data_IF_660435639846
#
_entry.id   IF_660435639846
#
_cell.length_a   1.000
_cell.length_b   1.000
_cell.length_c   1.000
_cell.angle_alpha   90.00
_cell.angle_beta   90.00
_cell.angle_gamma   90.00
#
_symmetry.space_group_name_H-M   'P 1'
#
loop_
_entity.id
_entity.type
_entity.pdbx_description
1 polymer ?
#
# COMPACT_ATOMS: atom_id res chain seq x y z
N UNK A 1 -35.71 10.45 18.81
CA UNK A 1 -34.94 10.40 16.88
C UNK A 1 -33.59 10.02 17.11
N UNK A 2 -33.84 8.31 16.60
CA UNK A 2 -32.80 7.45 16.60
C UNK A 2 -32.18 7.37 15.55
N UNK A 3 -31.35 8.36 15.09
CA UNK A 3 -30.65 7.80 13.69
C UNK A 3 -28.89 7.53 13.85
N UNK A 4 -28.71 5.90 14.15
CA UNK A 4 -27.74 5.19 14.22
C UNK A 4 -28.24 4.44 13.25
N UNK A 5 -27.81 4.77 12.49
CA UNK A 5 -27.89 3.92 10.95
C UNK A 5 -26.35 3.60 11.31
N UNK A 6 -26.11 2.31 11.48
CA UNK A 6 -25.24 1.18 11.49
C UNK A 6 -24.96 0.76 10.59
N UNK A 7 -23.90 1.39 9.41
CA UNK A 7 -23.83 0.90 8.49
C UNK A 7 -22.39 0.17 8.29
N UNK A 8 -22.63 -1.31 8.67
CA UNK A 8 -21.51 -2.09 8.54
C UNK A 8 -21.07 -2.26 7.73
N UNK A 9 -19.94 -1.37 6.46
CA UNK A 9 -19.15 -1.63 5.63
C UNK A 9 -18.14 -2.07 6.01
N UNK A 10 -17.70 -3.21 6.79
CA UNK A 10 -16.65 -3.65 6.82
C UNK A 10 -15.31 -3.99 5.45
N UNK A 11 -15.70 -3.10 4.75
CA UNK A 11 -14.97 -3.06 3.45
C UNK A 11 -13.70 -2.14 3.76
N UNK A 12 -12.12 -2.60 3.01
CA UNK A 12 -11.12 -2.30 3.61
C UNK A 12 -11.27 -0.56 3.09
N UNK A 13 -11.99 -0.23 1.88
CA UNK A 13 -12.34 1.34 1.52
C UNK A 13 -12.75 1.67 3.12
N UNK A 14 -13.90 1.42 3.75
CA UNK A 14 -14.22 2.16 4.71
C UNK A 14 -13.19 2.30 5.70
N UNK A 15 -12.47 1.51 5.83
CA UNK A 15 -11.24 1.88 6.72
C UNK A 15 -10.15 2.59 6.00
N UNK A 16 -9.85 3.21 5.25
CA UNK A 16 -9.13 3.85 4.66
C UNK A 16 -9.98 5.59 4.78
N UNK A 17 -11.17 4.95 4.31
CA UNK A 17 -11.95 6.17 4.98
C UNK A 17 -12.01 6.94 6.21
N UNK A 18 -12.03 6.34 6.68
CA UNK A 18 -12.36 6.49 8.56
C UNK A 18 -10.60 7.00 9.23
N UNK A 19 -9.65 6.06 8.21
CA UNK A 19 -8.41 6.18 8.94
C UNK A 19 -7.73 7.46 8.20
N UNK A 20 -8.20 8.12 7.18
CA UNK A 20 -7.77 9.44 6.20
C UNK A 20 -8.48 10.59 6.88
N UNK A 21 -9.99 10.19 7.13
CA UNK A 21 -10.44 11.27 7.84
C UNK A 21 -9.74 11.74 9.55
N UNK A 22 -9.82 11.00 10.45
CA UNK A 22 -9.47 10.88 11.72
C UNK A 22 -8.06 11.48 11.36
N UNK A 23 -7.20 10.62 10.76
CA UNK A 23 -5.69 11.09 10.67
C UNK A 23 -5.79 12.50 10.47
N UNK A 24 -6.22 13.05 8.82
CA UNK A 24 -6.27 14.93 8.51
C UNK A 24 -7.04 15.26 9.46
N UNK A 25 -7.81 15.15 9.97
CA UNK A 25 -8.38 15.99 11.92
C UNK A 25 -7.38 16.18 12.51
N UNK A 26 -6.84 14.79 13.44
CA UNK A 26 -5.82 14.99 14.17
C UNK A 26 -4.86 15.61 14.07
N UNK A 27 -4.07 15.72 12.40
CA UNK A 27 -2.72 16.06 11.86
C UNK A 27 -3.19 17.65 12.17
N UNK A 28 -4.41 17.86 11.31
CA UNK A 28 -4.69 19.30 11.14
C UNK A 28 -4.48 20.52 12.54
N UNK A 29 -4.97 19.60 13.78
CA UNK A 29 -5.22 20.05 15.03
C UNK A 29 -4.11 20.36 15.79
N UNK A 30 -2.84 19.22 15.37
CA UNK A 30 -1.93 19.59 16.00
C UNK A 30 -0.80 20.83 15.16
N UNK A 31 -1.22 20.73 14.19
CA UNK A 31 -0.59 21.55 13.07
C UNK A 31 -0.42 22.97 13.19
N UNK A 32 -1.85 22.96 13.25
CA UNK A 32 -2.36 24.45 13.34
C UNK A 32 -2.12 24.90 14.77
N UNK A 33 -1.66 24.06 15.99
CA UNK A 33 -1.12 24.78 16.94
C UNK A 33 0.51 25.01 16.47
N UNK A 34 0.92 24.50 15.86
CA UNK A 34 2.48 24.19 15.76
C UNK A 34 3.16 25.64 14.42
N UNK A 35 2.03 25.70 13.79
CA UNK A 35 2.46 26.87 12.39
C UNK A 35 1.07 27.11 12.02
N UNK A 36 -0.05 27.15 12.72
CA UNK A 36 -1.53 28.18 12.16
C UNK A 36 -2.00 27.25 11.18
N UNK A 37 -2.25 28.26 10.17
CA UNK A 37 -3.41 27.44 9.15
C UNK A 37 -1.95 26.73 8.30
N UNK A 38 -1.06 27.31 7.90
CA UNK A 38 0.14 26.65 6.94
C UNK A 38 0.30 25.11 7.23
N UNK A 39 0.31 25.48 8.77
CA UNK A 39 0.86 23.91 9.89
C UNK A 39 -0.41 22.97 9.67
N UNK A 40 -1.74 23.77 9.51
CA UNK A 40 -3.07 22.87 9.76
C UNK A 40 -2.94 21.82 8.64
N UNK A 41 -2.85 22.68 7.11
CA UNK A 41 -2.80 22.02 6.05
C UNK A 41 -1.87 20.93 5.90
N UNK A 42 -0.61 21.07 6.22
CA UNK A 42 0.82 20.22 6.14
C UNK A 42 0.33 18.93 6.86
N UNK A 43 -0.33 18.98 8.25
CA UNK A 43 -0.77 18.25 9.37
C UNK A 43 -1.43 17.73 9.11
N UNK A 44 -2.29 18.34 8.27
CA UNK A 44 -3.86 16.94 7.63
C UNK A 44 -3.18 16.58 6.73
N UNK A 45 -2.61 16.86 5.85
CA UNK A 45 -2.00 16.27 4.78
C UNK A 45 -1.54 14.38 5.13
N UNK A 46 -0.11 15.28 6.10
CA UNK A 46 0.47 14.19 6.68
C UNK A 46 -0.39 13.12 7.63
N UNK A 47 -0.70 13.90 8.55
CA UNK A 47 -1.80 12.79 9.23
C UNK A 47 -3.33 11.83 8.13
N UNK A 48 -3.71 12.61 7.59
CA UNK A 48 -4.36 11.82 6.17
C UNK A 48 -3.98 10.92 5.63
N UNK A 49 -2.82 11.30 5.29
CA UNK A 49 -1.69 9.69 4.84
C UNK A 49 -1.45 8.75 5.47
N UNK A 50 -1.40 9.08 6.81
CA UNK A 50 -0.44 8.06 7.67
C UNK A 50 -2.13 7.02 7.93
N UNK A 51 -3.18 7.88 8.05
CA UNK A 51 -4.32 7.12 8.78
C UNK A 51 -4.79 6.46 7.40
N UNK A 52 -4.59 6.82 6.16
CA UNK A 52 -5.44 6.63 5.36
C UNK A 52 -4.35 5.14 4.69
N UNK A 53 -3.06 5.34 4.70
CA UNK A 53 -2.63 3.94 4.98
C UNK A 53 -2.72 2.74 5.82
N UNK A 54 -3.00 3.17 7.24
CA UNK A 54 -2.96 2.55 8.17
C UNK A 54 -4.23 1.69 7.89
N UNK A 55 -5.71 2.32 7.56
CA UNK A 55 -6.96 1.87 7.13
C UNK A 55 -6.61 0.86 5.84
N UNK A 56 -6.27 1.19 5.14
CA UNK A 56 -6.11 0.25 3.73
C UNK A 56 -5.87 -1.14 4.11
N UNK A 57 -6.50 -1.54 2.65
CA UNK A 57 -6.22 -3.11 2.53
C UNK A 57 -4.41 -3.66 2.39
N UNK A 58 -3.85 -4.80 2.53
CA UNK A 58 -2.69 -4.64 2.17
C UNK A 58 -2.24 -5.13 0.91
N UNK A 59 -1.68 -3.88 0.57
CA UNK A 59 -1.22 -3.54 -0.89
C UNK A 59 -1.47 -2.01 -1.40
N UNK A 60 -3.05 -1.37 -1.22
CA UNK A 60 -3.18 -0.17 -1.81
C UNK A 60 -2.80 0.78 -0.23
N UNK A 61 -1.97 0.70 0.47
CA UNK A 61 -1.50 1.08 1.71
C UNK A 61 -0.51 2.71 1.04
N UNK A 62 -0.05 2.84 -0.28
CA UNK A 62 0.74 3.66 -1.16
C UNK A 62 -0.34 4.60 -1.77
N UNK A 63 -1.08 3.98 -2.16
CA UNK A 63 -2.83 5.22 -3.48
C UNK A 63 -3.13 5.50 -2.23
N UNK A 64 -3.85 4.82 -1.03
CA UNK A 64 -4.51 5.51 0.04
C UNK A 64 -4.09 6.52 0.72
N UNK A 65 -2.45 6.52 0.75
CA UNK A 65 -2.10 7.10 1.43
C UNK A 65 -1.75 8.59 0.79
N UNK A 66 -2.02 8.62 -0.30
CA UNK A 66 -1.46 9.84 -1.59
C UNK A 66 -2.78 10.18 -1.43
N UNK A 67 -4.11 9.53 -1.39
CA UNK A 67 -5.56 9.82 -1.94
C UNK A 67 -6.08 10.64 -0.54
N UNK A 68 -5.55 9.98 0.58
CA UNK A 68 -6.16 10.48 2.26
C UNK A 68 -5.17 11.38 1.96
N UNK A 69 -3.99 11.49 1.99
CA UNK A 69 -2.86 13.01 2.50
C UNK A 69 -3.49 14.08 1.50
N UNK A 70 -3.37 13.86 -0.01
CA UNK A 70 -4.29 15.01 -0.69
C UNK A 70 -5.43 15.64 -0.01
N UNK A 71 -6.17 14.69 -0.20
CA UNK A 71 -7.71 14.93 0.11
C UNK A 71 -7.93 16.05 1.54
N UNK A 72 -6.98 15.08 2.47
CA UNK A 72 -7.10 16.29 3.78
C UNK A 72 -6.40 17.15 3.49
N UNK A 73 -5.14 17.15 2.87
CA UNK A 73 -4.66 18.75 2.71
C UNK A 73 -5.43 19.69 1.96
N UNK A 74 -6.02 19.26 0.72
CA UNK A 74 -6.58 20.14 -0.15
C UNK A 74 -7.64 20.42 0.83
N UNK A 75 -8.66 19.39 1.33
CA UNK A 75 -10.08 19.97 1.86
C UNK A 75 -9.87 20.88 3.12
N UNK A 76 -8.73 20.25 3.98
CA UNK A 76 -8.75 21.45 5.00
C UNK A 76 -8.05 23.26 4.45
N UNK A 77 -7.57 23.32 3.53
CA UNK A 77 -7.02 24.21 2.95
C UNK A 77 -8.60 25.63 2.44
N UNK A 78 -9.19 24.49 1.64
CA UNK A 78 -10.69 24.82 1.15
C UNK A 78 -11.60 25.15 1.88
N UNK A 79 -11.96 24.33 2.95
CA UNK A 79 -12.75 24.61 4.40
C UNK A 79 -12.40 25.85 4.45
N UNK A 80 -10.79 25.68 5.43
CA UNK A 80 -10.89 26.91 5.92
C UNK A 80 -11.02 28.29 5.32
N UNK A 81 -10.97 28.79 4.15
CA UNK A 81 -11.29 29.89 3.40
C UNK A 81 -13.47 29.87 3.26
N UNK A 82 -13.87 28.56 4.04
CA UNK A 82 -15.44 28.94 4.28
C UNK A 82 -15.71 29.36 5.33
N UNK A 83 -15.23 28.17 6.09
CA UNK A 83 -15.50 28.31 7.46
C UNK A 83 -14.58 28.27 8.65
N UNK A 84 -13.53 29.16 8.32
CA UNK A 84 -12.25 29.54 9.31
C UNK A 84 -11.32 27.80 9.78
N UNK A 85 -11.03 28.00 11.06
CA UNK A 85 -10.90 27.01 11.86
C UNK A 85 -11.22 25.31 11.25
N UNK A 86 -12.99 25.67 11.86
CA UNK A 86 -13.70 24.34 11.80
C UNK A 86 -13.97 24.09 10.19
N UNK A 87 -14.33 24.92 9.60
CA UNK A 87 -14.22 24.62 8.36
C UNK A 87 -13.27 23.70 7.71
N UNK A 88 -11.98 24.53 8.11
CA UNK A 88 -10.31 23.73 7.32
C UNK A 88 -10.76 21.80 8.59
N UNK A 89 -11.48 21.41 9.95
CA UNK A 89 -11.48 20.56 10.36
C UNK A 89 -12.01 19.26 9.30
N UNK A 90 -13.88 20.31 9.20
CA UNK A 90 -14.26 19.37 8.73
C UNK A 90 -13.71 18.88 7.09
N UNK A 91 -13.34 19.74 5.87
CA UNK A 91 -12.65 19.63 5.02
C UNK A 91 -11.89 18.64 5.08
N UNK A 92 -10.75 18.67 5.91
CA UNK A 92 -9.75 17.99 6.42
C UNK A 92 -10.54 16.08 6.40
N UNK A 93 -11.48 16.10 7.05
CA UNK A 93 -12.56 14.88 7.72
C UNK A 93 -12.81 14.56 6.17
N UNK A 94 -13.38 15.49 5.19
CA UNK A 94 -14.49 14.75 4.37
C UNK A 94 -13.08 14.38 3.32
N UNK A 95 -11.99 15.02 2.97
CA UNK A 95 -10.84 14.85 1.76
C UNK A 95 -10.34 14.09 2.60
N UNK A 96 -9.65 13.69 3.26
CA UNK A 96 -9.24 12.31 3.74
C UNK A 96 -10.23 11.17 3.83
N UNK A 97 -11.25 11.08 4.18
CA UNK A 97 -12.06 9.91 3.77
C UNK A 97 -12.59 9.77 2.82
N UNK A 98 -12.72 10.68 1.60
CA UNK A 98 -12.82 10.00 0.39
C UNK A 98 -11.49 10.19 -0.42
N UNK A 99 -10.82 10.78 -0.11
CA UNK A 99 -9.49 10.55 -0.58
C UNK A 99 -8.96 9.07 -0.34
N UNK A 100 -8.95 8.68 0.79
CA UNK A 100 -8.43 7.43 1.62
C UNK A 100 -9.15 6.28 0.70
N UNK A 101 -10.61 6.65 0.71
CA UNK A 101 -11.40 5.56 -0.26
C UNK A 101 -11.07 4.97 -1.40
N UNK A 102 -10.81 6.52 -2.10
CA UNK A 102 -10.47 6.57 -4.00
C UNK A 102 -9.45 5.74 -3.88
N UNK A 103 -8.25 5.85 -3.40
CA UNK A 103 -7.21 6.07 -3.27
C UNK A 103 -7.00 4.05 -3.26
N UNK A 104 -7.97 3.89 -2.15
CA UNK A 104 -7.67 2.37 -2.04
C UNK A 104 -8.67 1.69 -3.13
N UNK A 105 -9.58 2.14 -3.68
CA UNK A 105 -10.88 1.42 -4.40
C UNK A 105 -9.70 1.75 -6.12
N UNK A 106 -9.23 2.68 -6.16
CA UNK A 106 -7.90 2.46 -7.62
C UNK A 106 -6.92 1.49 -7.75
N UNK A 107 -6.28 1.62 -6.12
CA UNK A 107 -4.92 0.27 -5.54
C UNK A 107 -5.60 -0.95 -6.39
N UNK A 108 -6.48 -1.13 -5.85
CA UNK A 108 -7.36 -2.73 -6.60
C UNK A 108 -7.48 -2.84 -7.72
N UNK A 109 -7.45 -2.07 -9.09
CA UNK A 109 -7.59 -2.21 -9.80
C UNK A 109 -6.54 -2.62 -10.47
N UNK A 110 -5.60 -2.33 -10.23
CA UNK A 110 -3.96 -2.65 -10.82
C UNK A 110 -3.66 -3.80 -10.44
N UNK A 111 -3.97 -4.81 -9.81
CA UNK A 111 -3.10 -5.87 -9.01
C UNK A 111 -3.85 -7.26 -9.59
N UNK A 112 -4.77 -7.01 -10.43
CA UNK A 112 -5.27 -8.18 -11.77
C UNK A 112 -4.30 -9.13 -12.27
N UNK A 113 -3.12 -8.14 -12.40
CA UNK A 113 -1.89 -8.71 -13.48
C UNK A 113 -0.78 -9.14 -12.69
N UNK A 114 -0.69 -8.92 -10.85
CA UNK A 114 0.66 -8.96 -10.55
C UNK A 114 0.34 -10.58 -9.65
N UNK A 115 -0.42 -10.07 -8.93
CA UNK A 115 -0.58 -11.70 -8.06
C UNK A 115 -0.75 -13.24 -8.40
N UNK A 116 -0.50 -13.24 -10.04
CA UNK A 116 0.01 -15.06 -9.86
C UNK A 116 1.27 -15.24 -10.56
N UNK A 117 1.84 -14.61 -10.15
CA UNK A 117 3.31 -14.90 -10.07
C UNK A 117 4.04 -14.31 -9.28
N UNK A 118 3.34 -14.34 -7.64
CA UNK A 118 4.11 -14.61 -6.57
C UNK A 118 3.48 -15.47 -5.62
N UNK A 119 2.22 -16.29 -6.25
CA UNK A 119 2.21 -17.29 -5.56
C UNK A 119 3.05 -18.76 -5.74
N UNK A 120 3.51 -18.88 -7.03
CA UNK A 120 4.08 -19.96 -7.41
C UNK A 120 5.91 -19.05 -6.95
N UNK A 121 6.59 -18.22 -6.87
CA UNK A 121 7.72 -18.46 -6.35
C UNK A 121 7.57 -18.46 -4.74
N UNK A 122 6.56 -18.43 -3.95
CA UNK A 122 6.42 -18.70 -2.39
C UNK A 122 6.77 -19.94 -2.58
N UNK A 123 5.72 -20.88 -3.30
CA UNK A 123 5.82 -22.51 -3.43
C UNK A 123 7.53 -23.05 -3.90
N UNK A 124 8.14 -22.74 -4.40
CA UNK A 124 9.20 -23.03 -5.48
C UNK A 124 10.27 -22.77 -3.94
N UNK A 125 10.39 -21.85 -3.18
CA UNK A 125 11.39 -21.45 -2.24
C UNK A 125 10.74 -22.31 -0.72
N UNK A 126 9.58 -22.31 -0.41
CA UNK A 126 9.67 -23.50 0.59
C UNK A 126 10.01 -24.96 0.34
N UNK A 127 9.57 -25.44 -0.77
CA UNK A 127 9.82 -26.91 -1.50
C UNK A 127 12.02 -26.51 -1.43
N UNK A 128 12.32 -26.09 -1.50
CA UNK A 128 13.42 -25.68 -2.05
C UNK A 128 14.34 -25.74 -0.37
N UNK A 129 14.00 -25.17 0.66
CA UNK A 129 14.64 -24.54 1.90
C UNK A 129 14.69 -25.92 2.84
N UNK A 130 14.16 -27.29 2.14
CA UNK A 130 14.22 -28.34 3.14
C UNK A 130 15.15 -28.98 2.58
N UNK A 131 16.15 -28.87 1.95
CA UNK A 131 17.32 -30.18 1.85
C UNK A 131 18.43 -29.07 1.76
N UNK A 132 19.82 -29.25 2.65
CA UNK A 132 20.87 -28.95 2.58
C UNK A 132 21.11 -27.48 3.07
N UNK A 133 21.09 -27.01 4.46
CA UNK A 133 22.00 -26.16 4.76
C UNK A 133 23.74 -26.22 4.35
N UNK A 134 23.95 -25.83 3.33
CA UNK A 134 25.32 -25.75 3.32
C UNK A 134 25.73 -24.53 1.79
N UNK A 135 25.64 -24.04 1.84
CA UNK A 135 25.89 -22.84 -0.06
C UNK A 135 25.99 -21.42 1.10
N UNK A 136 27.66 -21.69 0.91
CA UNK A 136 28.47 -20.61 1.28
C UNK A 136 28.47 -19.39 -0.26
N UNK A 137 28.23 -18.58 -0.14
CA UNK A 137 28.51 -17.25 -0.82
C UNK A 137 29.37 -17.64 -2.23
N UNK A 138 28.91 -18.05 -2.87
CA UNK A 138 29.86 -17.49 -4.07
C UNK A 138 29.81 -16.38 -4.76
N UNK A 139 30.34 -15.40 -5.32
CA UNK A 139 30.74 -14.22 -5.97
C UNK A 139 30.42 -14.50 -7.45
N UNK A 140 29.25 -14.94 -7.93
CA UNK A 140 28.89 -14.82 -9.35
C UNK A 140 29.43 -14.79 -10.79
N UNK A 141 30.15 -16.59 -10.60
CA UNK A 141 31.19 -17.11 -11.94
C UNK A 141 29.78 -18.06 -12.17
N UNK A 142 29.14 -17.61 -13.31
CA UNK A 142 28.74 -19.01 -13.91
C UNK A 142 29.65 -19.89 -14.77
N UNK A 143 29.65 -20.86 -13.05
CA UNK A 143 30.57 -22.05 -13.92
C UNK A 143 29.58 -23.57 -13.94
N UNK A 144 28.38 -23.38 -13.99
CA UNK A 144 26.93 -24.18 -13.67
C UNK A 144 27.06 -25.00 -15.67
N UNK A 145 27.24 -24.24 -16.45
CA UNK A 145 26.62 -24.60 -17.44
C UNK A 145 27.57 -25.25 -18.86
N UNK A 146 28.84 -25.71 -18.32
CA UNK A 146 30.08 -26.35 -19.12
C UNK A 146 29.46 -28.30 -18.54
N UNK A 147 29.17 -28.63 -17.95
CA UNK A 147 28.52 -30.24 -17.62
C UNK A 147 27.55 -30.76 -18.19
N UNK A 148 26.64 -30.09 -18.90
CA UNK A 148 25.77 -30.93 -19.51
C UNK A 148 25.81 -31.13 -20.89
N UNK A 149 26.57 -30.48 -21.18
CA UNK A 149 27.15 -30.79 -22.88
C UNK A 149 27.89 -31.99 -22.76
N UNK A 150 28.49 -32.50 -22.13
CA UNK A 150 29.47 -33.54 -21.70
C UNK A 150 28.54 -34.45 -21.89
N UNK A 151 27.21 -35.06 -21.40
CA UNK A 151 26.60 -36.41 -20.99
C UNK A 151 25.93 -36.75 -22.75
N UNK A 152 25.68 -36.25 -23.58
CA UNK A 152 25.09 -36.43 -24.84
C UNK A 152 25.89 -37.06 -25.74
N UNK A 153 26.86 -37.21 -25.66
CA UNK A 153 27.95 -38.05 -26.68
C UNK A 153 28.58 -39.33 -26.25
N UNK A 154 28.04 -40.02 -25.46
CA UNK A 154 28.16 -41.55 -25.19
C UNK A 154 27.10 -42.25 -25.43
N UNK A 155 25.73 -42.19 -26.23
CA UNK A 155 25.23 -42.81 -25.93
C UNK A 155 24.76 -43.56 -27.43
N UNK A 156 25.24 -42.95 -28.46
CA UNK A 156 24.98 -43.08 -29.92
C UNK A 156 26.32 -44.31 -30.12
N UNK A 157 26.49 -45.01 -29.71
CA UNK A 157 27.64 -46.05 -30.05
C UNK A 157 27.43 -47.58 -29.77
N UNK A 158 26.41 -48.15 -29.87
CA UNK A 158 26.13 -49.78 -29.27
C UNK A 158 24.46 -49.83 -29.85
N UNK A 159 24.45 -50.15 -31.33
CA UNK A 159 23.57 -51.02 -32.08
C UNK A 159 23.66 -50.94 -33.45
N UNK A 160 24.66 -51.31 -33.67
CA UNK A 160 24.78 -52.39 -35.16
C UNK A 160 26.33 -52.97 -35.29
N UNK A 161 25.45 -54.12 -35.19
CA UNK A 161 25.69 -55.65 -35.65
C UNK A 161 24.97 -56.39 -35.54
#
# INVERSE_FOLDING_TARGET
MSLVGSTAFAGDDTRAAIGGALGGVLGSVVGDAVGGSTGAAIGSGIGGAAGGAVGAGRGNKTEAAIGGGLGAAGGNVIGRQIGGSTGGLIGAALGGAGGGALGNHYGDGNRRYDDDDDYRDRRYYRRAGYRDGYYRHDNGHHYGQYKKWKRHKHHRRYYDD
#
